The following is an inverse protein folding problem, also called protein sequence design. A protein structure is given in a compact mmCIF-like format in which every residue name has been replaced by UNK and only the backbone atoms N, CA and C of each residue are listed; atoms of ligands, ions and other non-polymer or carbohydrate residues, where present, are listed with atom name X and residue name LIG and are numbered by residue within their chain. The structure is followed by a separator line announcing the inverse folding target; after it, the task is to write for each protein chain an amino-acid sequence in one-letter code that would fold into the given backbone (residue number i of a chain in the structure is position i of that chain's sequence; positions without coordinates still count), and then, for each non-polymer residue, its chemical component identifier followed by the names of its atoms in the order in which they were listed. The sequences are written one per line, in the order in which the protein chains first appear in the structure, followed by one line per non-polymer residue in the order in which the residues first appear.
data_IF_739353609064
#
_entry.id   IF_739353609064
#
_cell.length_a   1.000
_cell.length_b   1.000
_cell.length_c   1.000
_cell.angle_alpha   90.00
_cell.angle_beta   90.00
_cell.angle_gamma   90.00
#
_symmetry.space_group_name_H-M   'P 1'
#
loop_
_entity.id
_entity.type
_entity.pdbx_description
1 polymer ?
#
# COMPACT_ATOMS: atom_id res chain seq x y z
N UNK A 1 3.04 14.14 14.61
CA UNK A 1 2.27 13.34 13.32
C UNK A 1 2.41 14.48 12.30
N UNK A 2 3.35 14.69 11.69
CA UNK A 2 3.12 15.18 9.86
C UNK A 2 2.47 14.40 9.13
N UNK A 3 0.77 15.02 8.81
CA UNK A 3 0.48 14.20 7.58
C UNK A 3 0.54 14.69 6.80
N UNK A 4 1.84 14.19 5.67
CA UNK A 4 1.88 14.81 4.52
C UNK A 4 0.64 14.63 3.40
N UNK A 5 -0.28 15.35 3.58
CA UNK A 5 -1.40 15.43 2.32
C UNK A 5 -0.16 15.24 1.07
N UNK A 6 -0.26 14.48 0.14
CA UNK A 6 0.34 14.35 -1.41
C UNK A 6 -0.83 14.99 -1.84
N UNK A 7 -0.58 16.36 -2.19
CA UNK A 7 -0.98 17.57 -3.27
C UNK A 7 -0.59 16.51 -4.57
N UNK A 8 -1.53 16.07 -5.14
CA UNK A 8 -0.93 15.48 -6.29
C UNK A 8 -1.44 16.89 -7.54
N UNK A 9 -0.21 17.64 -7.85
CA UNK A 9 0.07 18.08 -8.96
C UNK A 9 0.26 17.40 -10.15
N UNK A 10 -1.36 16.78 -11.05
CA UNK A 10 -1.33 16.68 -12.14
C UNK A 10 -0.56 17.40 -12.91
N UNK A 11 0.88 17.36 -13.49
CA UNK A 11 1.16 17.94 -14.20
C UNK A 11 0.90 16.83 -15.66
N UNK A 12 0.26 17.35 -16.42
CA UNK A 12 -0.24 17.13 -17.81
C UNK A 12 0.52 17.45 -18.87
N UNK A 13 1.75 16.95 -18.89
CA UNK A 13 3.18 17.02 -19.77
C UNK A 13 2.25 16.41 -21.38
N UNK A 14 1.89 16.68 -21.83
CA UNK A 14 1.72 15.72 -23.53
C UNK A 14 3.07 16.37 -24.08
N UNK A 15 3.85 15.15 -24.29
CA UNK A 15 5.03 14.84 -24.57
C UNK A 15 5.41 13.68 -24.89
N UNK A 16 5.27 13.66 -26.45
CA UNK A 16 6.07 12.40 -27.02
C UNK A 16 7.71 11.97 -26.46
N UNK A 17 7.38 11.32 -25.23
CA UNK A 17 8.28 10.78 -24.73
C UNK A 17 8.67 8.99 -25.15
N UNK A 18 9.95 9.21 -25.96
CA UNK A 18 9.99 7.60 -26.05
C UNK A 18 10.01 7.00 -24.73
N UNK A 19 9.52 6.07 -24.27
CA UNK A 19 9.85 5.52 -22.78
C UNK A 19 11.10 4.83 -22.26
N UNK A 20 11.92 6.52 -21.63
CA UNK A 20 13.28 5.96 -22.00
C UNK A 20 12.61 5.37 -19.83
N UNK A 21 12.86 4.00 -19.99
CA UNK A 21 13.19 3.58 -18.47
C UNK A 21 13.74 3.98 -17.50
N UNK A 22 13.13 5.11 -16.85
CA UNK A 22 13.63 5.82 -15.75
C UNK A 22 14.52 4.67 -14.85
N UNK A 23 15.89 4.64 -14.78
CA UNK A 23 16.70 3.43 -13.65
C UNK A 23 16.30 4.27 -12.22
N UNK A 24 14.88 3.76 -11.74
CA UNK A 24 15.05 4.31 -10.09
C UNK A 24 15.85 3.16 -9.74
N UNK A 25 17.15 3.89 -9.19
CA UNK A 25 17.91 3.56 -8.33
C UNK A 25 17.41 2.91 -7.14
N UNK A 26 16.47 1.62 -6.90
CA UNK A 26 15.67 1.02 -5.97
C UNK A 26 16.35 -0.22 -5.17
N UNK A 27 16.40 0.00 -4.45
CA UNK A 27 17.14 -1.19 -3.28
C UNK A 27 16.20 -2.16 -3.97
N UNK A 28 17.20 -3.77 -4.16
CA UNK A 28 16.90 -4.86 -4.69
C UNK A 28 15.63 -5.61 -3.38
N UNK A 29 15.61 -5.43 -2.94
CA UNK A 29 14.78 -5.75 -1.71
C UNK A 29 13.09 -5.21 -2.18
N UNK A 30 13.56 -3.81 -1.87
CA UNK A 30 11.84 -3.69 -2.97
C UNK A 30 11.52 -3.68 -3.80
N UNK A 31 12.67 -3.94 -5.18
CA UNK A 31 12.02 -4.37 -6.39
C UNK A 31 11.52 -5.95 -6.28
N UNK A 32 12.27 -7.01 -5.67
CA UNK A 32 11.42 -7.99 -5.55
C UNK A 32 10.26 -8.57 -5.07
N UNK A 33 9.81 -7.19 -4.30
CA UNK A 33 8.54 -7.34 -3.34
C UNK A 33 7.32 -7.04 -4.60
N UNK A 34 8.07 -5.95 -4.90
CA UNK A 34 6.72 -5.63 -6.30
C UNK A 34 7.03 -6.83 -7.33
N UNK A 35 8.02 -7.34 -8.26
CA UNK A 35 8.06 -8.06 -8.71
C UNK A 35 7.29 -9.45 -7.74
N UNK A 36 7.03 -9.93 -6.72
CA UNK A 36 6.43 -11.38 -6.16
C UNK A 36 5.04 -10.80 -5.60
N UNK A 37 4.53 -9.44 -4.89
CA UNK A 37 3.17 -9.22 -5.09
C UNK A 37 2.27 -8.36 -6.09
N UNK A 38 3.10 -7.65 -6.42
CA UNK A 38 2.33 -6.44 -7.62
C UNK A 38 3.24 -7.00 -8.72
N UNK A 39 3.15 -8.21 -9.58
CA UNK A 39 3.66 -8.47 -11.24
C UNK A 39 3.32 -7.84 -12.32
N UNK A 40 2.09 -7.30 -12.31
CA UNK A 40 1.57 -6.70 -13.99
C UNK A 40 1.70 -4.92 -12.98
N UNK A 41 2.28 -5.02 -12.37
CA UNK A 41 2.90 -3.68 -12.03
C UNK A 41 4.33 -3.24 -11.94
N UNK A 42 4.83 -1.91 -12.19
CA UNK A 42 6.61 -1.69 -12.13
C UNK A 42 6.42 -0.34 -11.19
N UNK A 43 7.47 -0.20 -10.70
CA UNK A 43 8.18 1.07 -9.81
C UNK A 43 8.55 2.08 -11.07
N UNK A 44 7.15 3.25 -10.57
CA UNK A 44 7.33 4.54 -11.06
C UNK A 44 7.97 5.42 -10.47
N UNK A 45 7.94 5.22 -9.38
CA UNK A 45 8.40 6.55 -8.22
C UNK A 45 8.80 6.10 -6.91
N UNK A 46 10.15 6.43 -6.50
CA UNK A 46 10.69 6.03 -4.99
C UNK A 46 10.89 7.17 -4.66
N UNK A 47 10.49 7.32 -3.58
CA UNK A 47 10.59 8.99 -2.72
C UNK A 47 10.77 8.59 -1.20
N UNK A 48 12.25 8.71 -0.66
CA UNK A 48 12.49 8.26 0.66
C UNK A 48 12.65 9.93 1.31
N UNK A 49 11.97 9.98 2.66
CA UNK A 49 11.57 10.29 3.92
C UNK A 49 13.01 10.00 4.93
N UNK A 50 12.59 11.07 5.84
CA UNK A 50 13.51 10.86 7.02
C UNK A 50 13.23 9.11 7.62
N UNK A 51 11.26 9.20 7.66
CA UNK A 51 11.36 7.85 8.25
C UNK A 51 10.84 7.01 7.39
N UNK A 52 10.75 7.34 6.50
CA UNK A 52 10.02 5.95 5.98
C UNK A 52 10.42 5.80 3.82
N UNK A 53 10.27 5.33 2.84
CA UNK A 53 10.55 5.10 1.79
C UNK A 53 9.23 5.07 1.03
N UNK A 54 8.96 6.16 0.14
CA UNK A 54 7.37 5.49 -0.48
C UNK A 54 7.65 5.69 -1.98
N UNK A 55 6.85 4.41 -2.52
CA UNK A 55 6.99 3.77 -3.90
C UNK A 55 5.53 3.78 -4.49
N UNK A 56 5.41 4.51 -5.70
CA UNK A 56 4.27 4.71 -6.23
C UNK A 56 4.44 3.85 -7.38
N UNK A 57 3.23 3.09 -7.66
CA UNK A 57 4.03 2.04 -8.95
C UNK A 57 2.78 2.64 -10.24
N UNK A 58 3.13 2.08 -11.58
CA UNK A 58 2.34 2.75 -12.55
C UNK A 58 0.85 2.26 -12.79
N UNK A 59 0.36 1.53 -11.84
CA UNK A 59 -1.04 1.54 -12.01
C UNK A 59 -1.54 2.07 -10.99
N UNK A 60 -1.12 3.24 -9.85
CA UNK A 60 -1.42 3.84 -8.71
C UNK A 60 -1.30 3.44 -7.69
N UNK A 61 -0.72 2.20 -7.10
CA UNK A 61 -0.90 1.62 -6.24
C UNK A 61 0.37 2.00 -5.44
N UNK A 62 -0.18 2.55 -4.05
CA UNK A 62 1.26 3.28 -2.89
C UNK A 62 1.46 1.87 -2.25
N UNK A 63 2.89 2.16 -1.69
CA UNK A 63 3.77 1.31 -1.00
C UNK A 63 4.26 2.00 0.02
N UNK A 64 4.73 1.63 0.88
CA UNK A 64 5.46 2.53 2.35
C UNK A 64 6.66 1.49 2.86
N UNK A 65 7.65 1.97 2.92
CA UNK A 65 9.20 0.99 3.19
C UNK A 65 9.25 1.86 4.17
N UNK A 66 9.76 0.74 5.31
CA UNK A 66 10.96 1.66 6.47
C UNK A 66 12.13 1.73 5.82
N UNK A 67 13.07 2.12 6.28
CA UNK A 67 14.32 2.64 6.21
C UNK A 67 15.15 1.48 5.91
N UNK A 68 14.76 0.38 6.45
CA UNK A 68 15.27 -1.20 6.60
C UNK A 68 15.12 -1.53 5.05
N UNK A 69 14.28 -1.31 4.66
CA UNK A 69 13.56 -1.92 3.30
C UNK A 69 12.23 -3.20 4.23
N UNK A 70 12.06 -3.20 5.06
CA UNK A 70 11.08 -3.85 5.26
C UNK A 70 9.74 -3.17 4.77
N UNK A 71 8.10 -3.99 3.95
CA UNK A 71 7.25 -3.24 3.35
C UNK A 71 6.12 -3.14 5.10
N UNK A 72 5.83 -1.70 4.93
CA UNK A 72 4.93 -1.05 6.32
C UNK A 72 3.29 -0.96 5.66
N UNK A 73 3.41 -0.24 5.01
CA UNK A 73 1.81 -0.14 4.14
C UNK A 73 1.67 -0.59 2.90
N UNK A 74 0.71 -1.31 2.23
CA UNK A 74 0.11 -1.40 1.09
C UNK A 74 -1.19 -0.59 0.95
N UNK A 75 -1.33 -0.02 -0.18
CA UNK A 75 -2.54 0.80 -0.66
C UNK A 75 -3.01 0.36 -2.15
N UNK A 76 -4.22 0.02 -2.16
CA UNK A 76 -4.40 -0.35 -3.54
C UNK A 76 -6.05 0.83 -3.81
N UNK A 77 -6.09 1.85 -3.28
CA UNK A 77 -7.48 2.74 -3.08
C UNK A 77 -7.66 2.78 -4.71
N UNK A 78 -6.77 3.40 -5.29
CA UNK A 78 -6.53 4.04 -6.46
C UNK A 78 -6.15 3.21 -7.49
N UNK A 79 -5.50 1.72 -7.45
CA UNK A 79 -5.15 0.75 -8.02
C UNK A 79 -5.71 0.61 -9.20
N UNK A 80 -5.51 0.24 -10.46
CA UNK A 80 -5.87 0.55 -11.91
C UNK A 80 -6.18 -1.01 -12.23
N UNK A 81 -4.86 -1.66 -11.07
CA UNK A 81 -4.94 -3.23 -11.93
C UNK A 81 -5.24 -4.15 -10.53
N UNK A 82 -4.94 -3.71 -9.59
CA UNK A 82 -5.58 -4.82 -8.13
C UNK A 82 -6.60 -4.24 -7.42
N UNK A 83 -7.51 -4.95 -7.54
CA UNK A 83 -8.92 -4.58 -6.70
C UNK A 83 -8.84 -4.31 -4.97
N UNK A 84 -7.58 -5.39 -4.84
CA UNK A 84 -7.23 -5.03 -3.47
C UNK A 84 -6.02 -5.99 -2.93
N UNK A 85 -5.93 -5.50 -1.44
CA UNK A 85 -4.32 -6.12 -0.83
C UNK A 85 -4.25 -7.16 -1.10
N UNK A 86 -3.33 -8.12 -1.95
CA UNK A 86 -2.69 -8.69 -2.17
C UNK A 86 -2.98 -10.19 -0.69
N UNK A 87 -3.72 -11.05 -1.27
CA UNK A 87 -4.31 -12.00 0.04
C UNK A 87 -2.94 -12.33 0.74
N UNK A 88 -1.85 -12.84 0.25
CA UNK A 88 -0.59 -13.13 0.63
C UNK A 88 0.15 -12.49 1.70
N UNK A 89 -0.08 -10.99 1.81
CA UNK A 89 0.39 -10.30 3.07
C UNK A 89 -0.72 -10.11 4.20
N UNK A 90 -1.74 -10.16 3.92
CA UNK A 90 -3.26 -9.88 4.75
C UNK A 90 -2.89 -11.45 5.96
N UNK A 91 -2.24 -10.71 7.08
CA UNK A 91 -2.97 -11.93 8.01
C UNK A 91 -4.06 -12.74 7.98
N UNK A 92 -3.91 -13.93 8.10
CA UNK A 92 -5.10 -14.66 8.04
C UNK A 92 -6.03 -14.59 8.64
N UNK A 93 -5.76 -14.10 10.34
CA UNK A 93 -6.54 -13.42 11.31
C UNK A 93 -7.56 -12.33 11.32
N UNK A 94 -7.05 -11.55 10.24
CA UNK A 94 -7.55 -9.89 9.85
C UNK A 94 -8.74 -10.68 8.71
N UNK A 95 -7.73 -11.64 8.23
CA UNK A 95 -8.63 -12.18 6.97
C UNK A 95 -10.63 -12.67 7.78
N UNK A 96 -10.12 -13.59 8.56
CA UNK A 96 -11.10 -14.52 9.03
C UNK A 96 -12.23 -13.37 9.93
N UNK A 97 -11.49 -12.05 10.76
CA UNK A 97 -12.54 -11.54 11.41
C UNK A 97 -13.14 -10.43 9.87
N UNK A 98 -12.83 -10.04 9.08
CA UNK A 98 -13.27 -9.17 8.08
C UNK A 98 -14.71 -10.03 7.12
N UNK A 99 -14.05 -11.61 7.03
CA UNK A 99 -14.89 -12.12 6.22
C UNK A 99 -16.41 -12.54 6.97
N UNK A 100 -16.29 -12.54 8.52
CA UNK A 100 -17.35 -13.24 9.69
C UNK A 100 -18.21 -11.71 9.59
N UNK A 101 -17.41 -10.30 10.01
CA UNK A 101 -18.51 -9.22 10.54
C UNK A 101 -18.75 -8.54 9.32
N UNK A 102 -17.60 -8.39 7.97
CA UNK A 102 -18.13 -7.47 7.15
C UNK A 102 -18.22 -8.44 5.62
N UNK A 103 -19.18 -9.36 5.59
CA UNK A 103 -19.02 -10.31 5.24
C UNK A 103 -19.10 -9.79 3.54
N UNK A 104 -18.26 -9.91 2.55
CA UNK A 104 -18.22 -9.23 0.90
C UNK A 104 -17.35 -7.95 0.98
N UNK A 105 -17.11 -7.58 2.20
CA UNK A 105 -15.70 -6.48 2.00
C UNK A 105 -14.45 -6.56 1.65
N UNK A 106 -14.12 -5.63 0.81
CA UNK A 106 -12.94 -5.98 -0.25
C UNK A 106 -11.68 -5.25 0.78
N UNK A 107 -10.45 -5.45 1.32
CA UNK A 107 -9.54 -5.17 2.01
C UNK A 107 -8.49 -4.01 1.28
N UNK A 108 -8.55 -2.62 1.07
CA UNK A 108 -8.18 -1.72 0.27
C UNK A 108 -6.43 -1.16 0.69
N UNK A 109 -6.53 -1.15 2.03
CA UNK A 109 -5.29 -0.80 2.53
C UNK A 109 -4.95 -1.77 3.91
N UNK A 110 -3.69 -1.94 4.09
CA UNK A 110 -3.32 -2.57 5.30
C UNK A 110 -1.68 -2.34 5.56
N UNK A 111 -1.84 -1.95 6.79
CA UNK A 111 -0.40 -1.05 7.69
C UNK A 111 0.05 -1.91 8.72
N UNK A 112 1.05 -2.04 9.06
CA UNK A 112 1.60 -2.48 10.09
C UNK A 112 2.52 -1.21 11.12
N UNK A 113 1.50 -1.25 12.18
CA UNK A 113 1.59 -0.39 13.52
C UNK A 113 2.36 -1.31 13.96
N UNK A 114 3.29 -0.10 15.03
CA UNK A 114 4.19 -0.95 15.88
C UNK A 114 3.31 -1.81 16.99
N UNK A 115 1.89 -1.54 17.12
CA UNK A 115 1.46 -2.57 18.28
C UNK A 115 0.26 -3.72 17.43
N UNK A 116 0.03 -3.92 16.30
CA UNK A 116 -0.87 -4.07 15.53
C UNK A 116 -1.23 -3.81 13.89
N UNK A 117 -2.12 -3.89 13.58
CA UNK A 117 -2.21 -3.35 11.88
C UNK A 117 -3.53 -2.50 11.79
N UNK A 118 -3.72 -1.95 10.39
CA UNK A 118 -4.72 -0.90 10.37
C UNK A 118 -4.94 -1.80 9.13
N UNK A 119 -6.27 -1.46 8.39
CA UNK A 119 -7.02 -1.68 7.33
C UNK A 119 -8.02 -0.77 7.04
N UNK A 120 -8.66 -0.56 5.52
CA UNK A 120 -9.06 -0.26 5.08
C UNK A 120 -9.96 -0.87 4.25
N UNK A 121 -11.54 -0.68 4.20
CA UNK A 121 -12.22 -1.59 3.42
C UNK A 121 -12.89 -1.04 1.95
N UNK A 122 -13.39 -1.25 1.11
CA UNK A 122 -14.05 -0.59 0.19
C UNK A 122 -15.37 -0.05 0.29
N UNK A 123 -15.81 0.13 1.68
CA UNK A 123 -17.18 0.87 1.66
C UNK A 123 -16.50 1.96 2.79
N UNK A 124 -14.56 2.42 2.71
CA UNK A 124 -14.71 3.23 3.80
C UNK A 124 -14.04 3.51 5.34
N UNK A 125 -14.31 2.13 5.52
CA UNK A 125 -14.44 1.64 6.86
C UNK A 125 -13.17 1.38 7.29
N UNK A 126 -12.57 1.78 8.39
CA UNK A 126 -10.85 1.90 9.29
C UNK A 126 -11.19 0.71 9.90
N UNK A 127 -10.44 -0.35 10.29
CA UNK A 127 -10.66 -0.74 11.45
C UNK A 127 -9.07 -0.82 11.79
N UNK A 128 -8.74 -1.17 13.64
CA UNK A 128 -7.73 -1.28 14.13
C UNK A 128 -7.26 -2.49 14.74
N UNK A 129 -6.66 -3.36 14.72
CA UNK A 129 -6.26 -4.50 15.47
C UNK A 129 -5.13 -4.43 16.48
N UNK A 130 -5.13 -4.38 17.21
CA UNK A 130 -4.02 -5.53 18.30
C UNK A 130 -3.29 -6.29 17.96
N UNK A 131 -1.70 -6.21 18.44
CA UNK A 131 -0.98 -7.53 18.18
C UNK A 131 -1.65 -9.01 18.40
N UNK A 132 -2.61 -9.12 19.38
CA UNK A 132 -3.27 -10.30 19.58
C UNK A 132 -4.79 -9.97 18.11
N UNK A 133 -4.85 -9.66 17.46
CA UNK A 133 -5.69 -9.33 16.28
C UNK A 133 -7.50 -9.14 16.70
N UNK A 134 -7.21 -8.34 17.58
CA UNK A 134 -8.71 -8.08 18.04
C UNK A 134 -8.64 -6.37 17.96
N UNK A 135 -9.67 -6.37 17.50
CA UNK A 135 -9.90 -4.91 17.16
C UNK A 135 -10.30 -4.19 17.94
N UNK A 136 -9.59 -2.86 17.95
CA UNK A 136 -9.22 -2.35 19.30
C UNK A 136 -10.08 -0.41 18.73
N UNK A 137 -10.80 -0.39 17.19
CA UNK A 137 -11.16 0.87 17.28
C UNK A 137 -11.87 0.84 15.43
N UNK A 138 -13.34 1.25 15.21
CA UNK A 138 -13.29 1.09 13.71
C UNK A 138 -14.12 2.48 13.40
N UNK A 139 -13.74 3.56 12.26
CA UNK A 139 -13.68 4.61 11.96
C UNK A 139 -14.53 4.14 10.73
N UNK A 140 -14.76 5.13 9.95
CA UNK A 140 -15.88 5.84 8.81
C UNK A 140 -15.29 7.05 8.32
#
# INVERSE_FOLDING_TARGET
MKKIIFAFVAIVCFGLSTAMAQNVNTDPAITQFVEQYFPKATIQMVMPDEDDIDVVLNDYTKLEFRLNNEWKKVDCEHSTVYSSVPTELIPEQITAHVNANFPGAIIKKLEKKFRGWEIELNNGLELKFNSNFRVTEIDD
#
